data_IF_095333652152
#
_entry.id   IF_095333652152
#
_cell.length_a   1.000
_cell.length_b   1.000
_cell.length_c   1.000
_cell.angle_alpha   90.00
_cell.angle_beta   90.00
_cell.angle_gamma   90.00
#
_symmetry.space_group_name_H-M   'P 1'
#
loop_
_entity.id
_entity.type
_entity.pdbx_description
1 polymer ?
#
# COMPACT_ATOMS: atom_id res chain seq x y z
N UNK A 1 -7.16 -14.08 16.54
CA UNK A 1 -6.32 -13.52 15.94
C UNK A 1 -6.17 -11.75 16.45
N UNK A 2 -4.93 -11.21 16.92
CA UNK A 2 -4.82 -10.46 17.60
C UNK A 2 -4.82 -8.97 16.78
N UNK A 3 -6.03 -8.18 16.47
CA UNK A 3 -6.49 -7.23 15.07
C UNK A 3 -5.69 -6.12 15.68
N UNK A 4 -4.54 -5.98 16.68
CA UNK A 4 -3.92 -4.57 16.73
C UNK A 4 -3.41 -4.08 15.36
N UNK A 5 -3.87 -2.74 15.35
CA UNK A 5 -3.11 -2.49 13.99
C UNK A 5 -1.63 -1.76 14.27
N UNK A 6 -0.54 -1.41 15.24
CA UNK A 6 0.34 -1.27 15.74
C UNK A 6 0.94 -2.25 15.80
N UNK A 7 0.63 -3.85 15.56
CA UNK A 7 1.69 -5.04 15.27
C UNK A 7 1.61 -5.47 14.04
N UNK A 8 3.17 -6.02 14.13
CA UNK A 8 3.20 -6.81 12.30
C UNK A 8 2.25 -7.16 11.94
N UNK A 9 1.70 -8.43 12.62
CA UNK A 9 0.89 -9.01 12.52
C UNK A 9 -0.59 -8.59 11.75
N UNK A 10 -1.50 -7.55 12.73
CA UNK A 10 -2.08 -6.81 12.50
C UNK A 10 -2.26 -5.45 11.03
N UNK A 11 -1.11 -4.92 10.91
CA UNK A 11 -0.49 -3.91 9.67
C UNK A 11 -1.21 -5.31 8.39
N UNK A 12 -0.33 -6.44 8.54
CA UNK A 12 -0.03 -7.06 7.36
C UNK A 12 -2.04 -7.57 6.89
N UNK A 13 -2.56 -7.97 7.98
CA UNK A 13 -3.69 -8.01 7.93
C UNK A 13 -4.68 -6.90 7.39
N UNK A 14 -4.90 -6.00 8.42
CA UNK A 14 -5.36 -4.80 8.18
C UNK A 14 -5.50 -4.31 6.93
N UNK A 15 -4.04 -3.97 6.37
CA UNK A 15 -3.29 -2.77 5.46
C UNK A 15 -3.71 -3.83 4.03
N UNK A 16 -3.05 -5.61 4.27
CA UNK A 16 -3.34 -6.23 3.40
C UNK A 16 -5.18 -6.38 2.99
N UNK A 17 -5.99 -6.64 3.66
CA UNK A 17 -7.60 -6.26 3.34
C UNK A 17 -7.81 -4.87 3.28
N UNK A 18 -7.61 -3.77 3.79
CA UNK A 18 -7.38 -2.80 2.94
C UNK A 18 -7.36 -2.72 1.31
N UNK A 19 -5.84 -3.36 1.00
CA UNK A 19 -5.54 -3.60 -0.39
C UNK A 19 -6.32 -4.08 -1.34
N UNK A 20 -7.29 -5.24 -0.88
CA UNK A 20 -7.81 -6.27 -1.33
C UNK A 20 -9.17 -5.69 -1.84
N UNK A 21 -9.77 -4.40 -1.03
CA UNK A 21 -11.00 -3.34 -0.97
C UNK A 21 -10.68 -2.95 -1.89
N UNK A 22 -9.69 -1.74 -1.98
CA UNK A 22 -9.46 -1.22 -2.78
C UNK A 22 -9.26 -1.50 -4.61
N UNK A 23 -8.48 -2.96 -4.15
CA UNK A 23 -9.12 -3.86 -6.29
C UNK A 23 -9.92 -3.57 -6.40
N UNK A 24 -10.92 -4.43 -5.42
CA UNK A 24 -12.50 -4.75 -5.55
C UNK A 24 -13.07 -3.65 -6.29
N UNK A 25 -12.80 -2.24 -5.19
CA UNK A 25 -13.14 -1.00 -6.02
C UNK A 25 -12.78 -0.30 -7.18
N UNK A 26 -11.72 -0.53 -7.64
CA UNK A 26 -11.06 -0.16 -8.68
C UNK A 26 -11.59 -0.99 -9.76
N UNK A 27 -11.71 -2.37 -9.59
CA UNK A 27 -12.07 -3.47 -10.44
C UNK A 27 -13.67 -3.06 -11.31
N UNK A 28 -14.53 -2.60 -9.73
CA UNK A 28 -16.41 -2.22 -10.35
C UNK A 28 -16.15 -0.64 -10.94
N UNK A 29 -14.80 0.03 -11.23
CA UNK A 29 -14.68 1.22 -11.83
C UNK A 29 -15.39 2.25 -10.54
N UNK A 30 -15.14 2.26 -9.57
CA UNK A 30 -15.66 3.14 -8.39
C UNK A 30 -14.25 4.71 -8.27
N UNK A 31 -14.59 5.58 -8.21
CA UNK A 31 -13.81 6.49 -8.45
C UNK A 31 -14.64 7.82 -7.85
N UNK A 32 -13.37 8.92 -7.25
CA UNK A 32 -14.10 9.89 -6.44
C UNK A 32 -13.63 11.53 -7.52
N UNK A 33 -14.12 11.22 -8.46
CA UNK A 33 -13.92 12.12 -9.69
C UNK A 33 -12.17 12.13 -10.11
N UNK A 34 -11.68 13.12 -10.01
CA UNK A 34 -9.86 13.26 -10.16
C UNK A 34 -9.18 13.05 -8.84
N UNK A 35 -9.97 13.09 -8.28
CA UNK A 35 -9.59 12.65 -6.55
C UNK A 35 -9.06 11.95 -6.55
N UNK A 36 -9.68 10.50 -6.08
CA UNK A 36 -9.06 9.29 -6.68
C UNK A 36 -9.76 8.42 -7.34
N UNK A 37 -9.07 7.10 -8.12
CA UNK A 37 -9.33 6.84 -9.29
C UNK A 37 -8.23 5.68 -9.12
N UNK A 38 -8.39 4.68 -9.93
CA UNK A 38 -7.28 3.59 -10.19
C UNK A 38 -7.26 3.31 -11.67
N UNK A 39 -6.18 3.30 -12.01
CA UNK A 39 -5.58 2.27 -13.60
C UNK A 39 -5.66 0.47 -13.16
N UNK A 40 -5.73 -0.15 -14.28
CA UNK A 40 -5.97 -1.71 -14.21
C UNK A 40 -4.43 -2.25 -13.75
N UNK A 41 -3.75 -1.69 -13.91
CA UNK A 41 -2.28 -1.81 -13.04
C UNK A 41 -2.37 -1.58 -11.85
N UNK A 42 -2.50 -0.46 -11.07
CA UNK A 42 -2.93 -0.48 -9.71
C UNK A 42 -3.85 -1.16 -9.24
N UNK A 43 -5.16 -1.73 -10.15
CA UNK A 43 -6.17 -2.57 -9.40
C UNK A 43 -5.35 -3.82 -9.18
N UNK A 44 -4.51 -4.18 -10.04
CA UNK A 44 -4.09 -5.67 -9.77
C UNK A 44 -3.04 -5.89 -8.43
N UNK A 45 -1.95 -4.30 -8.61
CA UNK A 45 -1.10 -4.08 -7.65
C UNK A 45 -1.48 -4.61 -6.05
N UNK A 46 -2.69 -3.82 -6.25
CA UNK A 46 -3.55 -3.74 -5.25
C UNK A 46 -4.13 -5.02 -4.52
N UNK A 47 -4.50 -5.58 -5.02
CA UNK A 47 -4.95 -6.98 -5.17
C UNK A 47 -3.87 -8.10 -4.89
N UNK A 48 -2.43 -8.30 -6.20
CA UNK A 48 -1.29 -9.08 -5.54
C UNK A 48 -0.92 -8.96 -4.11
N UNK A 49 -0.92 -7.78 -3.48
CA UNK A 49 -0.34 -7.47 -2.66
C UNK A 49 -1.00 -7.20 -1.26
N UNK A 50 -2.18 -7.08 -1.52
CA UNK A 50 -3.09 -7.31 -0.41
C UNK A 50 -3.14 -9.05 -0.28
N UNK A 51 -3.32 -9.59 -1.31
CA UNK A 51 -2.93 -11.32 -1.03
C UNK A 51 -1.92 -11.84 0.00
N UNK A 52 -0.99 -11.29 -1.12
CA UNK A 52 0.93 -11.69 0.04
C UNK A 52 0.77 -11.25 0.92
N UNK A 53 -0.08 -9.80 1.52
CA UNK A 53 0.32 -9.64 2.79
C UNK A 53 -0.45 -10.48 3.80
N UNK A 54 -1.86 -9.91 3.25
CA UNK A 54 -2.93 -11.62 4.49
C UNK A 54 -2.05 -12.65 4.51
N UNK A 55 -1.46 -13.45 3.25
CA UNK A 55 -1.08 -14.83 3.64
C UNK A 55 0.33 -14.88 4.14
N UNK A 56 1.00 -14.22 3.99
CA UNK A 56 2.49 -13.94 5.01
C UNK A 56 2.33 -13.59 6.29
N UNK A 57 0.74 -13.52 6.77
CA UNK A 57 0.69 -13.67 8.57
C UNK A 57 0.76 -15.21 8.70
N UNK A 58 0.07 -16.12 7.79
CA UNK A 58 0.10 -17.53 8.21
C UNK A 58 1.04 -18.50 7.78
N UNK A 59 2.03 -17.96 6.60
CA UNK A 59 3.01 -18.82 5.87
C UNK A 59 4.19 -18.23 6.53
N UNK A 60 4.53 -16.88 6.24
CA UNK A 60 5.82 -16.54 7.16
C UNK A 60 6.13 -16.31 8.85
N UNK A 61 7.27 -17.26 8.90
CA UNK A 61 7.82 -17.11 10.61
C UNK A 61 7.97 -15.70 11.05
N UNK A 62 8.07 -15.24 12.07
CA UNK A 62 7.75 -13.91 13.15
C UNK A 62 8.91 -13.14 12.45
N UNK A 63 10.07 -13.72 12.54
CA UNK A 63 11.43 -13.35 12.18
C UNK A 63 11.47 -12.21 10.61
N UNK A 64 10.96 -13.48 10.02
CA UNK A 64 10.32 -12.57 8.75
C UNK A 64 9.56 -11.57 8.51
N UNK A 65 8.65 -11.32 9.55
CA UNK A 65 7.60 -9.99 9.03
C UNK A 65 8.10 -8.69 9.34
N UNK A 66 8.92 -8.67 9.99
CA UNK A 66 9.47 -7.17 10.58
C UNK A 66 10.48 -7.07 9.13
N UNK A 67 11.60 -7.33 8.59
CA UNK A 67 11.96 -7.17 7.58
C UNK A 67 10.90 -6.71 6.13
N UNK A 68 10.10 -7.48 5.88
CA UNK A 68 8.68 -7.59 5.13
C UNK A 68 7.60 -6.21 5.49
N UNK A 69 7.53 -5.98 6.59
CA UNK A 69 6.91 -4.57 6.67
C UNK A 69 7.69 -3.62 6.64
N UNK A 70 9.00 -3.23 6.61
CA UNK A 70 9.84 -2.79 6.63
C UNK A 70 10.31 -2.17 4.83
N UNK A 71 10.11 -3.12 4.18
CA UNK A 71 10.24 -3.25 2.87
C UNK A 71 8.94 -2.68 2.26
N UNK A 72 8.01 -3.33 2.70
CA UNK A 72 6.97 -2.16 2.50
C UNK A 72 7.05 -0.72 2.91
N UNK A 73 6.91 -0.90 3.97
CA UNK A 73 6.89 1.00 4.31
C UNK A 73 8.45 1.98 3.86
N UNK A 74 8.83 1.26 2.85
CA UNK A 74 10.04 2.18 2.07
C UNK A 74 9.68 2.49 0.61
N UNK A 75 8.97 0.99 0.61
CA UNK A 75 8.35 1.04 -0.96
C UNK A 75 7.00 1.91 -1.33
N UNK A 76 6.20 2.35 0.26
CA UNK A 76 5.86 3.01 -0.35
C UNK A 76 5.76 4.40 0.14
N UNK A 77 6.94 4.75 0.88
CA UNK A 77 7.19 6.01 1.13
C UNK A 77 7.98 6.57 -0.50
N UNK A 78 8.47 5.42 -0.60
CA UNK A 78 9.40 5.74 -2.30
C UNK A 78 8.20 6.50 -3.44
N UNK A 79 7.15 5.36 -3.36
CA UNK A 79 6.14 5.61 -4.29
C UNK A 79 5.33 7.13 -3.77
N UNK A 80 4.77 7.04 -2.69
CA UNK A 80 4.20 7.96 -2.18
C UNK A 80 4.78 9.85 -2.31
N UNK A 81 6.65 9.77 -2.33
CA UNK A 81 6.99 10.98 -2.29
C UNK A 81 7.22 10.70 -4.33
N UNK A 82 7.58 10.18 -4.63
CA UNK A 82 7.49 10.21 -5.82
C UNK A 82 6.59 10.37 -6.87
N UNK A 83 5.13 10.17 -6.72
CA UNK A 83 4.25 10.63 -7.36
C UNK A 83 3.79 12.11 -7.64
N UNK A 84 4.74 13.03 -6.30
CA UNK A 84 4.45 14.27 -6.17
C UNK A 84 5.60 14.84 -7.12
N UNK A 85 6.52 14.29 -7.55
CA UNK A 85 7.64 14.78 -8.53
C UNK A 85 7.52 14.58 -9.56
N UNK A 86 6.53 13.67 -10.28
CA UNK A 86 6.39 13.16 -11.94
C UNK A 86 5.41 14.07 -12.08
N UNK A 87 5.38 14.90 -13.28
CA UNK A 87 4.82 15.98 -13.88
C UNK A 87 3.22 15.59 -13.56
N UNK A 88 2.12 16.16 -13.16
CA UNK A 88 1.00 16.33 -13.36
C UNK A 88 0.25 16.55 -14.95
N UNK A 89 0.67 15.51 -15.90
CA UNK A 89 0.53 15.53 -17.31
C UNK A 89 0.53 14.43 -17.94
N UNK A 90 0.73 13.42 -17.64
CA UNK A 90 0.58 11.72 -18.27
C UNK A 90 -1.02 11.73 -18.36
N UNK A 91 -2.18 12.38 -17.99
CA UNK A 91 -3.56 12.68 -18.60
C UNK A 91 -3.81 14.22 -18.39
N UNK A 92 -3.49 14.83 -19.52
CA UNK A 92 -4.14 16.11 -20.10
C UNK A 92 -3.86 16.15 -21.80
N UNK A 93 -3.65 15.02 -22.63
CA UNK A 93 -3.57 15.88 -24.10
C UNK A 93 -3.95 14.03 -24.43
N UNK A 94 -5.86 14.27 -24.96
CA UNK A 94 -6.22 13.79 -26.05
C UNK A 94 -6.34 12.17 -26.23
N UNK A 95 -6.81 11.57 -25.47
CA UNK A 95 -7.37 10.22 -25.69
C UNK A 95 -6.41 9.46 -26.08
N UNK A 96 -5.33 9.17 -25.29
CA UNK A 96 -4.21 8.33 -25.84
C UNK A 96 -3.64 7.79 -24.27
N UNK A 97 -3.67 6.54 -24.30
CA UNK A 97 -3.47 5.52 -22.84
C UNK A 97 -2.37 6.60 -21.95
N UNK A 98 -2.86 7.20 -20.66
CA UNK A 98 -1.79 7.50 -19.76
C UNK A 98 -0.89 6.83 -20.15
N UNK A 99 0.30 7.44 -20.44
CA UNK A 99 1.31 7.33 -20.33
C UNK A 99 1.90 6.77 -18.71
N UNK A 100 2.41 5.34 -19.11
CA UNK A 100 2.33 4.63 -17.54
C UNK A 100 3.92 5.85 -17.13
N UNK A 101 3.27 5.75 -15.62
CA UNK A 101 4.57 6.09 -15.09
C UNK A 101 6.03 5.65 -15.69
N UNK A 102 7.40 6.15 -15.22
CA UNK A 102 8.73 6.06 -15.08
C UNK A 102 9.21 4.21 -15.41
N UNK A 103 8.39 3.65 -14.54
CA UNK A 103 8.49 2.36 -14.12
C UNK A 103 7.32 1.51 -15.25
N UNK A 104 6.36 2.09 -15.76
CA UNK A 104 5.70 1.38 -16.44
C UNK A 104 4.36 0.13 -15.99
N UNK A 105 4.51 0.36 -14.64
CA UNK A 105 3.69 -0.20 -13.93
C UNK A 105 2.11 0.08 -13.17
N UNK A 106 2.28 1.43 -13.21
CA UNK A 106 1.35 2.23 -12.62
C UNK A 106 0.68 3.28 -12.67
N UNK A 107 -0.17 4.13 -12.74
CA UNK A 107 -0.59 5.85 -12.88
C UNK A 107 -0.92 6.60 -11.56
N UNK A 108 0.39 6.90 -10.38
CA UNK A 108 0.51 7.07 -9.65
C UNK A 108 -0.06 8.82 -9.37
N UNK A 109 -0.97 9.21 -10.00
CA UNK A 109 -0.95 10.50 -10.28
C UNK A 109 -2.43 11.25 -9.37
N UNK A 110 -3.11 9.97 -8.76
CA UNK A 110 -4.16 10.17 -7.92
C UNK A 110 -3.85 11.00 -6.71
N UNK A 111 -3.82 12.82 -6.87
CA UNK A 111 -2.93 12.85 -5.27
C UNK A 111 -3.74 12.68 -3.99
N UNK A 112 -4.75 11.82 -3.62
CA UNK A 112 -4.88 10.99 -2.82
C UNK A 112 -4.26 9.67 -2.65
N UNK A 113 -4.48 8.98 -3.54
CA UNK A 113 -3.72 7.89 -3.28
C UNK A 113 -1.74 8.13 -3.28
N UNK A 114 -1.16 9.57 -3.59
CA UNK A 114 0.06 9.73 -2.89
C UNK A 114 0.29 9.92 -2.12
N UNK A 115 -0.64 10.56 -1.03
CA UNK A 115 -0.97 11.00 0.37
C UNK A 115 -1.26 9.46 1.30
N UNK A 116 -2.20 8.49 0.72
CA UNK A 116 -2.18 6.74 1.13
C UNK A 116 -1.48 6.47 1.48
N UNK A 117 -0.19 6.35 0.23
CA UNK A 117 0.87 5.11 0.29
C UNK A 117 1.73 6.55 1.47
N UNK A 118 2.18 7.69 1.79
CA UNK A 118 2.74 8.42 2.75
C UNK A 118 2.21 7.49 4.19
N UNK A 119 0.57 7.68 4.52
CA UNK A 119 0.62 7.31 5.25
C UNK A 119 0.82 5.93 6.06
N UNK A 120 0.23 4.96 4.70
CA UNK A 120 0.96 3.52 4.83
C UNK A 120 2.27 3.33 5.24
N UNK A 121 3.34 4.15 4.31
CA UNK A 121 4.59 4.11 4.77
C UNK A 121 4.91 4.37 6.20
N UNK A 122 4.43 5.63 6.44
CA UNK A 122 4.75 5.79 8.24
C UNK A 122 4.33 4.68 8.96
N UNK A 123 3.14 4.44 8.66
CA UNK A 123 2.24 3.03 9.94
C UNK A 123 3.40 2.30 9.52
N UNK A 124 3.63 1.54 8.14
CA UNK A 124 4.39 0.46 8.16
C UNK A 124 6.12 0.56 9.16
N UNK A 125 6.61 1.52 8.80
CA UNK A 125 7.59 1.75 9.76
C UNK A 125 7.40 2.03 11.16
N UNK A 126 6.68 2.82 11.60
CA UNK A 126 5.87 2.60 12.50
C UNK A 126 5.82 1.63 13.37
N UNK A 127 5.28 0.82 12.59
CA UNK A 127 5.26 -0.74 13.45
C UNK A 127 6.31 -1.39 13.31
N UNK A 128 7.30 -1.14 12.50
CA UNK A 128 8.56 -2.04 12.46
C UNK A 128 9.52 -1.82 13.96
N UNK A 129 9.36 -0.54 13.91
CA UNK A 129 10.49 0.27 14.70
C UNK A 129 9.98 0.80 16.19
N UNK A 130 8.97 0.89 16.58
CA UNK A 130 7.82 1.61 17.50
C UNK A 130 6.71 0.88 18.05
N UNK A 131 6.37 0.19 17.68
CA UNK A 131 5.11 -0.90 17.87
C UNK A 131 5.80 -1.57 19.07
N UNK A 132 5.19 -1.34 20.45
CA UNK A 132 5.53 -2.00 21.31
C UNK A 132 4.56 -3.02 21.51
N UNK A 133 3.45 -3.80 20.94
CA UNK A 133 2.75 -4.58 21.15
C UNK A 133 3.38 -6.11 21.33
N UNK A 134 4.01 -6.40 21.01
CA UNK A 134 4.51 -7.59 21.20
C UNK A 134 5.96 -7.98 22.52
N UNK A 135 6.59 -7.07 22.42
CA UNK A 135 7.77 -7.20 23.58
C UNK A 135 7.11 -7.20 24.82
N UNK A 136 6.09 -6.38 25.28
CA UNK A 136 5.44 -6.46 26.27
C UNK A 136 4.59 -7.69 26.72
N UNK A 137 4.18 -8.75 25.91
CA UNK A 137 3.48 -9.76 26.13
C UNK A 137 4.26 -11.04 26.36
N UNK A 138 5.33 -10.85 25.93
CA UNK A 138 6.24 -11.77 26.09
C UNK A 138 7.28 -11.95 27.40
N UNK A 139 6.90 -11.21 28.30
CA UNK A 139 7.81 -11.45 29.73
C UNK A 139 6.50 -11.33 30.88
N UNK A 140 5.64 -12.41 30.47
CA UNK A 140 4.87 -12.66 31.82
C UNK A 140 5.16 -14.34 32.00
#
# INVERSE_FOLDING_TARGET
MNTNPLSLKGFLTLGGVILLLLAVLGFVGFSIGETLWFDNAENVAHLVLGVVAVAAVYVLPENLLKPLVVVVGVVALFFGLYGFVLPAGAMAAAGKAATYNTFGVANLESPVDNVLHLVVGVWALYVAFMGKGEAMMAKK
#
